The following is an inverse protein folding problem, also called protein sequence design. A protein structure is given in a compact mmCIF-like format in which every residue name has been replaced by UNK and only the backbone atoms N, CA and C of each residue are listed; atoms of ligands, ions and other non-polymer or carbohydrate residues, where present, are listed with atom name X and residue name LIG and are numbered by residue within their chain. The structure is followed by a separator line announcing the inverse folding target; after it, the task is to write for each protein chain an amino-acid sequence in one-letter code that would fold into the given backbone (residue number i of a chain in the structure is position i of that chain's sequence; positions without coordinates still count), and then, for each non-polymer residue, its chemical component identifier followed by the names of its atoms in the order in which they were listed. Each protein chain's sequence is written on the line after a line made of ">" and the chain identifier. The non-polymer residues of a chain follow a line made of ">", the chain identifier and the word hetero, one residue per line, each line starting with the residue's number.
data_IF_244603191850
#
_entry.id   IF_244603191850
#
_cell.length_a   1.000
_cell.length_b   1.000
_cell.length_c   1.000
_cell.angle_alpha   90.00
_cell.angle_beta   90.00
_cell.angle_gamma   90.00
#
_symmetry.space_group_name_H-M   'P 1'
#
loop_
_entity.id
_entity.type
_entity.pdbx_description
1 polymer ?
#
# COMPACT_ATOMS: atom_id res chain seq x y z
N UNK A 1 4.78 -0.19 -16.09
CA UNK A 1 4.98 1.10 -15.60
C UNK A 1 4.35 1.53 -14.08
N UNK A 2 4.69 2.61 -13.74
CA UNK A 2 4.37 3.00 -11.94
C UNK A 2 4.01 4.59 -12.40
N UNK A 3 2.62 3.96 -11.88
CA UNK A 3 1.74 5.41 -12.21
C UNK A 3 2.09 6.81 -10.80
N UNK A 4 2.34 6.18 -9.30
CA UNK A 4 2.75 6.07 -8.09
C UNK A 4 3.80 5.91 -7.57
N UNK A 5 4.98 6.78 -7.02
CA UNK A 5 6.06 6.72 -6.20
C UNK A 5 5.72 6.28 -4.65
N UNK A 6 5.70 5.05 -4.48
CA UNK A 6 4.48 4.39 -3.13
C UNK A 6 6.12 4.40 -2.47
N UNK A 7 6.96 3.98 -3.37
CA UNK A 7 8.46 3.46 -2.83
C UNK A 7 8.54 4.51 -1.51
N UNK A 8 8.89 5.72 -2.06
CA UNK A 8 9.35 6.78 -1.49
C UNK A 8 8.28 7.26 -0.54
N UNK A 9 6.97 7.09 -0.44
CA UNK A 9 6.19 6.92 0.64
C UNK A 9 6.80 6.33 1.68
N UNK A 10 6.83 4.65 1.14
CA UNK A 10 6.67 3.79 2.28
C UNK A 10 8.42 4.00 2.83
N UNK A 11 9.17 4.65 2.38
CA UNK A 11 10.36 5.02 3.13
C UNK A 11 10.33 5.76 4.51
N UNK A 12 9.42 6.76 3.93
CA UNK A 12 8.87 8.10 5.03
C UNK A 12 8.45 7.31 5.71
N UNK A 13 7.69 6.13 5.51
CA UNK A 13 6.30 5.53 6.99
C UNK A 13 7.46 4.36 7.51
N UNK A 14 8.59 3.91 7.04
CA UNK A 14 9.49 3.23 7.88
C UNK A 14 9.04 1.66 7.26
N UNK A 15 8.42 2.16 6.35
CA UNK A 15 8.07 0.55 5.50
C UNK A 15 9.20 -0.53 4.96
N UNK A 16 9.64 -2.35 5.69
CA UNK A 16 10.15 -2.56 4.87
C UNK A 16 10.17 -2.93 3.57
N UNK A 17 11.11 -3.28 2.60
CA UNK A 17 11.03 -3.62 1.52
C UNK A 17 10.35 -4.70 1.19
N UNK A 18 10.13 -6.10 1.97
CA UNK A 18 9.51 -6.94 2.06
C UNK A 18 8.37 -6.54 1.93
N UNK A 19 7.71 -6.16 3.29
CA UNK A 19 6.11 -5.83 3.63
C UNK A 19 5.95 -5.14 2.60
N UNK A 20 6.45 -3.58 1.78
CA UNK A 20 6.02 -3.35 1.04
C UNK A 20 5.56 -4.26 -0.22
N UNK A 21 6.44 -5.08 -0.69
CA UNK A 21 6.17 -5.72 -1.75
C UNK A 21 5.04 -6.33 -1.36
N UNK A 22 5.11 -7.67 -0.39
CA UNK A 22 3.40 -8.10 -0.16
C UNK A 22 2.80 -7.30 -0.55
N UNK A 23 1.92 -5.79 0.23
CA UNK A 23 1.29 -4.94 0.06
C UNK A 23 1.34 -4.75 -1.10
N UNK A 24 1.87 -4.08 -1.96
CA UNK A 24 1.45 -3.87 -3.36
C UNK A 24 0.97 -5.03 -4.05
N UNK A 25 1.53 -6.53 -3.71
CA UNK A 25 1.08 -7.21 -4.81
C UNK A 25 -0.31 -7.66 -3.76
N UNK A 26 -1.13 -7.30 -2.91
CA UNK A 26 -2.38 -7.93 -2.42
C UNK A 26 -3.20 -6.87 -3.20
N UNK A 27 -2.70 -5.56 -3.11
CA UNK A 27 -3.20 -4.80 -3.56
C UNK A 27 -3.83 -4.74 -4.97
N UNK A 28 -2.49 -5.21 -5.95
CA UNK A 28 -2.83 -5.31 -7.35
C UNK A 28 -3.71 -7.12 -7.39
N UNK A 29 -4.04 -7.32 -6.52
CA UNK A 29 -4.85 -8.68 -6.75
C UNK A 29 -6.24 -8.25 -6.25
N UNK A 30 -6.35 -7.24 -5.90
CA UNK A 30 -7.57 -7.04 -5.55
C UNK A 30 -8.03 -5.69 -6.22
N UNK A 31 -7.28 -5.22 -7.44
CA UNK A 31 -7.79 -4.52 -8.61
C UNK A 31 -6.61 -5.35 -9.64
N UNK A 32 -6.89 -6.65 -9.87
CA UNK A 32 -6.53 -7.04 -10.98
C UNK A 32 -6.48 -6.17 -12.65
N UNK A 33 -7.35 -5.39 -13.34
CA UNK A 33 -7.87 -4.84 -14.22
C UNK A 33 -7.33 -3.67 -13.88
N UNK A 34 -6.95 -2.65 -13.01
CA UNK A 34 -6.81 -1.31 -12.99
C UNK A 34 -5.50 -1.34 -12.06
N UNK A 35 -4.23 -1.21 -12.39
CA UNK A 35 -3.05 -1.13 -11.73
C UNK A 35 -3.16 -0.06 -11.08
N UNK A 36 -3.30 1.48 -11.72
CA UNK A 36 -3.06 2.57 -11.06
C UNK A 36 -3.49 2.75 -9.76
N UNK A 37 -5.45 2.22 -9.90
CA UNK A 37 -5.99 2.10 -8.58
C UNK A 37 -5.35 1.12 -7.89
N UNK A 38 -4.39 0.01 -8.03
CA UNK A 38 -3.76 -0.70 -7.02
C UNK A 38 -2.50 0.28 -6.24
N UNK A 39 -2.17 0.87 -7.41
CA UNK A 39 -0.89 1.54 -6.96
C UNK A 39 -1.69 3.02 -5.73
N UNK A 40 -2.65 3.70 -6.46
CA UNK A 40 -3.02 4.48 -5.52
C UNK A 40 -3.67 4.38 -4.08
N UNK A 41 -3.93 3.01 -4.06
CA UNK A 41 -4.02 2.14 -2.66
C UNK A 41 -3.09 1.50 -1.91
N UNK A 42 -1.75 1.38 -2.20
CA UNK A 42 -0.77 1.49 -1.82
C UNK A 42 -0.46 2.78 -1.28
N UNK A 43 -0.75 3.54 -1.86
CA UNK A 43 0.23 5.19 -1.49
C UNK A 43 -0.87 5.47 -0.28
N UNK A 44 -2.05 5.75 -0.23
CA UNK A 44 -2.99 5.70 0.58
C UNK A 44 -2.44 4.74 1.94
N UNK A 45 -2.13 3.93 1.78
CA UNK A 45 -1.76 2.76 2.98
C UNK A 45 -0.76 3.15 3.60
N UNK A 46 0.38 3.83 2.70
CA UNK A 46 1.76 3.97 3.09
C UNK A 46 1.62 5.64 3.92
N UNK A 47 0.52 6.16 3.48
CA UNK A 47 0.51 7.54 4.28
C UNK A 47 -0.01 7.80 5.45
N UNK A 48 -1.15 6.83 5.50
CA UNK A 48 -1.80 6.43 6.85
C UNK A 48 -0.63 5.55 7.79
N UNK A 49 -0.02 4.75 7.35
CA UNK A 49 1.29 4.44 7.95
C UNK A 49 1.91 5.48 8.89
N UNK A 50 2.47 6.39 7.67
CA UNK A 50 3.43 7.46 8.34
C UNK A 50 3.05 8.20 8.74
N UNK A 51 1.35 8.46 9.37
CA UNK A 51 0.89 9.37 10.04
C UNK A 51 0.09 8.72 11.17
N UNK A 52 0.50 7.82 11.36
CA UNK A 52 0.48 6.98 12.71
C UNK A 52 -1.35 6.43 13.08
N UNK A 53 -1.85 6.37 11.73
CA UNK A 53 -3.51 5.86 11.92
C UNK A 53 -3.51 4.53 11.60
N UNK A 54 -2.44 3.90 11.03
CA UNK A 54 -2.33 2.79 10.43
C UNK A 54 -0.87 1.97 11.07
N UNK A 55 -0.81 0.69 11.12
CA UNK A 55 0.20 -0.39 11.21
C UNK A 55 0.15 -1.02 9.77
N UNK A 56 1.53 -1.58 9.12
CA UNK A 56 1.92 -2.06 8.84
C UNK A 56 0.89 -3.29 8.66
N UNK A 57 0.85 -3.98 9.74
CA UNK A 57 0.28 -4.97 10.21
C UNK A 57 -0.96 -5.21 10.02
N UNK A 58 -1.31 -4.51 10.69
CA UNK A 58 -2.89 -3.83 10.32
C UNK A 58 -3.64 -3.73 9.20
N UNK A 59 -2.59 -3.19 8.08
CA UNK A 59 -2.60 -3.12 6.25
C UNK A 59 -2.44 -4.41 5.94
N UNK A 60 -1.90 -5.06 6.16
CA UNK A 60 -1.67 -6.84 5.61
C UNK A 60 -3.01 -7.85 6.05
N UNK A 61 -3.69 -7.19 7.06
CA UNK A 61 -4.51 -8.26 7.58
C UNK A 61 -5.54 -7.56 6.92
N UNK A 62 -6.12 -6.62 6.80
CA UNK A 62 -7.37 -5.68 6.62
C UNK A 62 -7.31 -5.02 5.44
N UNK A 63 -6.91 -5.54 4.06
CA UNK A 63 -6.95 -4.83 2.89
C UNK A 63 -8.11 -4.54 2.39
N UNK A 64 -9.40 -5.89 2.73
CA UNK A 64 -10.52 -5.24 2.39
C UNK A 64 -11.04 -3.63 2.98
N UNK A 65 -10.98 -3.68 3.36
CA UNK A 65 -11.51 -2.30 4.43
C UNK A 65 -10.63 -1.43 3.97
N UNK A 66 -8.90 -1.16 3.85
CA UNK A 66 -8.74 -0.28 3.40
C UNK A 66 -9.37 0.29 1.60
N UNK A 67 -8.97 -1.30 0.47
CA UNK A 67 -9.46 -0.66 -0.92
C UNK A 67 -11.18 -0.46 -0.73
N UNK A 68 -12.06 -0.46 -0.07
CA UNK A 68 -13.18 -0.35 0.14
C UNK A 68 -13.51 1.65 -0.28
#
# INVERSE_FOLDING_TARGET
>A
MRYFDYETVAQQAGIPAEKLTRLAKAFAEEEPNDPMLAELHTVRAGMAIQQGRLTIEEALNDLHALAA
#
